data_IF_488498796021
#
_entry.id   IF_488498796021
#
_cell.length_a   1.000
_cell.length_b   1.000
_cell.length_c   1.000
_cell.angle_alpha   90.00
_cell.angle_beta   90.00
_cell.angle_gamma   90.00
#
_symmetry.space_group_name_H-M   'P 1'
#
loop_
_entity.id
_entity.type
_entity.pdbx_description
1 polymer ?
#
# COMPACT_ATOMS: atom_id res chain seq x y z
N UNK A 1 -21.72 15.19 4.33
CA UNK A 1 -21.68 14.72 5.56
C UNK A 1 -20.75 13.45 4.86
N UNK A 2 -21.53 12.28 4.52
CA UNK A 2 -20.95 11.56 4.77
C UNK A 2 -18.89 11.15 3.87
N UNK A 3 -19.14 11.88 2.82
CA UNK A 3 -17.52 11.61 2.51
C UNK A 3 -16.44 12.11 3.27
N UNK A 4 -16.70 13.33 3.61
CA UNK A 4 -15.88 13.65 5.03
C UNK A 4 -15.55 12.04 5.97
N UNK A 5 -15.94 11.11 6.38
CA UNK A 5 -16.02 10.83 7.51
C UNK A 5 -15.25 9.37 6.91
N UNK A 6 -15.93 9.03 5.30
CA UNK A 6 -14.46 8.00 4.73
C UNK A 6 -13.34 8.52 4.45
N UNK A 7 -13.56 9.73 4.10
CA UNK A 7 -11.73 10.35 3.76
C UNK A 7 -10.40 10.44 5.29
N UNK A 8 -11.50 10.67 6.53
CA UNK A 8 -10.98 10.23 7.63
C UNK A 8 -10.31 9.04 8.33
N UNK A 9 -11.31 8.07 8.36
CA UNK A 9 -11.34 6.91 7.92
C UNK A 9 -10.00 6.30 7.52
N UNK A 10 -10.13 6.27 6.37
CA UNK A 10 -8.88 5.90 5.36
C UNK A 10 -7.40 6.88 5.89
N UNK A 11 -7.27 8.26 6.02
CA UNK A 11 -5.94 8.74 6.72
C UNK A 11 -5.52 7.80 7.83
N UNK A 12 -6.52 7.71 8.67
CA UNK A 12 -6.22 6.93 10.10
C UNK A 12 -5.77 5.66 9.92
N UNK A 13 -6.63 5.02 8.96
CA UNK A 13 -6.10 3.40 8.96
C UNK A 13 -4.68 3.52 8.06
N UNK A 14 -4.45 4.41 7.18
CA UNK A 14 -3.48 4.27 6.54
C UNK A 14 -2.54 4.80 7.58
N UNK A 15 -2.50 5.79 8.46
CA UNK A 15 -1.38 6.46 9.40
C UNK A 15 -0.67 5.34 10.19
N UNK A 16 -2.34 4.85 10.92
CA UNK A 16 -2.03 3.28 11.78
C UNK A 16 -1.08 2.38 10.93
N UNK A 17 -1.52 1.89 9.62
CA UNK A 17 -0.59 0.90 8.75
C UNK A 17 0.68 1.40 8.46
N UNK A 18 1.28 2.32 8.63
CA UNK A 18 2.50 3.05 8.50
C UNK A 18 3.04 2.95 9.85
N UNK A 19 2.69 3.27 10.73
CA UNK A 19 3.11 3.16 12.40
C UNK A 19 3.31 1.76 12.84
N UNK A 20 2.44 1.03 12.61
CA UNK A 20 2.59 -0.54 12.87
C UNK A 20 3.46 -1.10 12.15
N UNK A 21 3.53 -0.92 10.42
CA UNK A 21 4.84 -1.39 9.73
C UNK A 21 6.02 -1.23 10.41
N UNK A 22 6.34 0.35 10.67
CA UNK A 22 7.47 0.59 11.22
C UNK A 22 7.88 -0.34 12.64
N UNK A 23 6.87 -0.08 13.42
CA UNK A 23 7.33 -0.85 14.67
C UNK A 23 7.71 -2.11 14.60
N UNK A 24 6.74 -2.80 13.51
CA UNK A 24 6.99 -4.42 13.36
C UNK A 24 8.25 -4.56 12.77
N UNK A 25 8.87 -3.77 11.81
CA UNK A 25 10.17 -4.05 11.40
C UNK A 25 11.21 -4.08 12.53
N UNK A 26 10.99 -2.95 13.32
CA UNK A 26 11.82 -2.63 14.62
C UNK A 26 11.92 -4.09 15.23
N UNK A 27 10.76 -4.47 15.75
CA UNK A 27 10.46 -5.60 16.44
C UNK A 27 10.66 -6.50 16.05
N UNK A 28 10.00 -7.13 14.61
CA UNK A 28 10.72 -8.64 14.29
C UNK A 28 12.35 -8.86 13.91
N UNK A 29 12.43 -7.90 13.03
CA UNK A 29 14.57 -7.74 12.68
C UNK A 29 15.19 -7.82 13.74
N UNK A 30 14.63 -6.66 14.85
CA UNK A 30 16.47 -6.51 15.91
C UNK A 30 15.78 -7.39 16.91
N UNK A 31 14.40 -7.60 17.40
CA UNK A 31 14.54 -8.56 18.78
C UNK A 31 13.92 -10.06 18.65
N UNK A 32 13.44 -10.32 17.68
CA UNK A 32 12.99 -11.64 17.29
C UNK A 32 13.85 -12.26 16.15
N UNK A 33 14.78 -11.62 15.88
CA UNK A 33 15.33 -11.89 14.39
C UNK A 33 14.27 -12.49 13.52
N UNK A 34 13.73 -12.31 12.87
CA UNK A 34 12.30 -12.66 12.05
C UNK A 34 12.83 -11.87 10.82
N UNK A 35 13.72 -11.77 10.05
CA UNK A 35 14.01 -10.92 8.74
C UNK A 35 12.63 -10.70 8.14
N UNK A 36 11.79 -11.90 7.51
CA UNK A 36 11.46 -12.00 6.64
C UNK A 36 9.87 -11.26 7.07
N UNK A 37 9.56 -11.24 8.31
CA UNK A 37 8.31 -10.73 8.86
C UNK A 37 8.57 -8.99 8.91
N UNK A 38 9.85 -9.06 9.67
CA UNK A 38 10.00 -7.59 9.08
C UNK A 38 10.42 -7.00 8.31
N UNK A 39 10.69 -7.59 7.10
CA UNK A 39 11.42 -6.97 5.50
C UNK A 39 9.01 -6.52 5.21
N UNK A 40 8.63 -7.84 4.89
CA UNK A 40 7.24 -7.18 5.15
C UNK A 40 6.61 -6.25 5.62
N UNK A 41 6.57 -6.06 6.70
CA UNK A 41 6.43 -5.28 7.82
C UNK A 41 6.88 -3.49 7.13
N UNK A 42 7.70 -3.74 6.77
CA UNK A 42 8.72 -2.56 6.05
C UNK A 42 7.73 -2.22 5.18
N UNK A 43 8.39 -3.24 4.32
CA UNK A 43 7.68 -2.70 2.70
C UNK A 43 5.71 -2.47 2.77
N UNK A 44 5.01 -3.28 3.74
CA UNK A 44 3.64 -2.71 4.21
C UNK A 44 3.46 -1.47 4.49
N UNK A 45 4.18 -1.04 5.56
CA UNK A 45 4.57 0.82 5.98
C UNK A 45 4.85 1.36 4.82
N UNK A 46 5.72 1.28 3.51
CA UNK A 46 6.35 1.94 2.77
C UNK A 46 4.53 2.32 1.72
N UNK A 47 4.26 1.33 1.20
CA UNK A 47 2.87 1.50 0.77
C UNK A 47 1.81 2.16 1.43
N UNK A 48 1.40 2.01 2.86
CA UNK A 48 0.68 2.80 3.23
C UNK A 48 1.29 4.12 2.86
N UNK A 49 2.14 4.05 3.12
CA UNK A 49 2.74 5.78 3.42
C UNK A 49 2.28 6.22 1.56
N UNK A 50 2.76 6.10 0.83
CA UNK A 50 2.40 6.08 -0.81
C UNK A 50 0.47 6.45 -0.87
N UNK A 51 -0.08 5.78 -0.51
CA UNK A 51 -1.82 5.75 -0.30
C UNK A 51 -1.78 7.29 0.62
N UNK A 52 -1.38 7.31 1.98
CA UNK A 52 -1.95 8.31 2.67
C UNK A 52 -1.52 9.90 1.78
N UNK A 53 -0.17 9.63 1.29
CA UNK A 53 0.52 10.78 0.16
C UNK A 53 -0.10 11.33 -0.57
N UNK A 54 -1.00 10.38 -1.70
CA UNK A 54 -1.58 10.67 -2.60
C UNK A 54 -3.31 11.00 -2.20
N UNK A 55 -3.82 10.06 -1.14
CA UNK A 55 -5.16 10.88 -0.08
C UNK A 55 -4.62 12.22 0.40
N UNK A 56 -3.57 12.61 1.13
CA UNK A 56 -3.11 13.70 0.89
C UNK A 56 -3.11 14.92 0.15
N UNK A 57 -2.85 14.75 -1.14
CA UNK A 57 -2.19 15.52 -2.06
C UNK A 57 -3.78 15.46 -2.76
N UNK A 58 -4.66 14.62 -2.76
CA UNK A 58 -5.71 14.38 -3.70
C UNK A 58 -6.69 16.10 -3.03
N UNK A 59 -6.72 15.55 -1.28
CA UNK A 59 -7.44 16.72 -0.98
C UNK A 59 -7.49 17.83 -1.02
N UNK A 60 -6.06 18.53 -0.62
CA UNK A 60 -4.93 19.64 -0.84
C UNK A 60 -5.26 20.32 -2.20
N UNK A 61 -6.33 19.23 -3.64
CA UNK A 61 -5.95 19.60 -4.99
C UNK A 61 -4.88 19.74 -5.67
N UNK A 62 -3.65 19.35 -5.09
CA UNK A 62 -2.04 19.53 -5.25
C UNK A 62 -1.85 18.60 -6.26
N UNK A 63 -2.63 17.32 -6.67
CA UNK A 63 -2.17 16.00 -7.20
C UNK A 63 -1.76 16.29 -9.02
N UNK A 64 -2.72 17.34 -9.41
CA UNK A 64 -2.43 17.40 -10.76
C UNK A 64 -0.57 18.45 -10.95
N UNK A 65 -0.41 19.13 -10.02
CA UNK A 65 0.90 19.97 -9.56
C UNK A 65 2.59 18.92 -9.76
N UNK A 66 1.70 17.58 -8.78
CA UNK A 66 3.13 16.56 -8.38
C UNK A 66 3.04 15.34 -9.59
N UNK A 67 1.89 15.30 -10.06
CA UNK A 67 1.77 13.81 -11.20
C UNK A 67 1.23 14.67 -11.75
N UNK A 68 2.15 13.51 -13.26
CA UNK A 68 1.26 13.67 -14.06
C UNK A 68 0.70 12.36 -14.45
N UNK A 69 -0.45 12.19 -15.82
CA UNK A 69 -0.93 10.99 -15.68
C UNK A 69 -0.25 10.03 -16.31
N UNK A 70 0.59 10.12 -17.25
CA UNK A 70 1.55 8.85 -17.03
C UNK A 70 2.29 8.40 -15.96
N UNK A 71 2.99 9.19 -14.86
CA UNK A 71 3.22 8.47 -13.76
C UNK A 71 1.96 7.91 -13.23
N UNK A 72 1.44 8.22 -12.84
CA UNK A 72 0.23 7.66 -12.15
C UNK A 72 -0.32 6.47 -12.53
N UNK A 73 -0.52 6.46 -14.18
CA UNK A 73 -0.73 4.87 -14.27
C UNK A 73 0.63 4.29 -14.12
N UNK A 74 2.07 4.77 -14.31
CA UNK A 74 2.91 4.15 -13.78
C UNK A 74 3.33 3.75 -12.22
N UNK A 75 2.34 3.69 -11.34
CA UNK A 75 2.26 4.06 -10.19
C UNK A 75 1.21 2.81 -9.91
N UNK A 76 -0.09 2.90 -10.88
CA UNK A 76 -0.59 1.93 -10.90
C UNK A 76 -0.41 0.47 -11.12
N UNK A 77 0.46 0.49 -12.27
CA UNK A 77 0.68 -0.81 -12.59
C UNK A 77 1.89 -1.44 -11.87
N UNK A 78 2.86 -0.25 -11.33
CA UNK A 78 3.66 -1.17 -10.04
C UNK A 78 3.19 -1.60 -8.69
N UNK A 79 1.87 -0.61 -8.27
CA UNK A 79 1.15 -1.44 -7.27
C UNK A 79 0.21 -2.86 -7.33
N UNK A 80 0.15 -3.19 -8.66
CA UNK A 80 -0.83 -4.36 -9.74
C UNK A 80 0.34 -5.28 -9.75
N UNK A 81 1.61 -4.93 -10.18
CA UNK A 81 2.53 -5.97 -10.10
C UNK A 81 3.15 -6.27 -8.48
N UNK A 82 3.33 -5.69 -7.51
CA UNK A 82 3.78 -5.75 -6.20
C UNK A 82 2.44 -6.49 -5.48
N UNK A 83 1.04 -6.06 -6.11
CA UNK A 83 0.08 -6.87 -5.45
C UNK A 83 -0.19 -8.03 -5.61
N UNK A 84 0.07 -8.48 -7.21
CA UNK A 84 0.41 -10.24 -7.36
C UNK A 84 1.41 -10.85 -6.63
N UNK A 85 2.68 -10.08 -6.39
CA UNK A 85 3.54 -10.44 -5.59
C UNK A 85 3.30 -11.15 -4.50
N UNK A 86 2.58 -9.77 -3.39
CA UNK A 86 2.94 -9.86 -2.41
C UNK A 86 1.52 -11.46 -2.16
N UNK A 87 0.84 -11.11 -2.93
CA UNK A 87 -0.11 -12.42 -2.77
C UNK A 87 0.50 -13.80 -2.96
N UNK A 88 1.42 -13.90 -3.79
CA UNK A 88 2.08 -15.14 -4.08
C UNK A 88 3.18 -15.62 -3.31
N UNK A 89 3.10 -14.67 -2.65
CA UNK A 89 4.20 -14.79 -1.54
C UNK A 89 3.50 -15.40 0.03
N UNK A 90 1.88 -14.59 0.10
CA UNK A 90 1.51 -15.10 1.02
C UNK A 90 0.90 -16.18 0.69
N UNK A 91 0.50 -16.94 -0.32
CA UNK A 91 0.15 -18.14 -0.01
C UNK A 91 0.92 -18.88 -0.36
N UNK A 92 2.42 -18.65 -0.79
CA UNK A 92 3.29 -19.89 -0.57
C UNK A 92 4.03 -20.06 1.12
N UNK A 93 3.95 -18.95 2.01
CA UNK A 93 4.34 -18.80 3.30
C UNK A 93 3.36 -20.06 3.98
N UNK A 94 1.71 -19.44 3.53
CA UNK A 94 1.12 -20.45 4.38
C UNK A 94 1.05 -21.60 4.26
N UNK A 95 1.45 -22.37 2.41
CA UNK A 95 1.29 -23.71 2.34
C UNK A 95 2.46 -24.16 3.19
N UNK A 96 3.76 -23.42 3.03
CA UNK A 96 5.19 -24.11 3.44
C UNK A 96 4.86 -24.12 4.98
N UNK A 97 4.26 -23.09 5.57
CA UNK A 97 4.17 -23.42 7.23
C UNK A 97 3.15 -24.38 7.62
N UNK A 98 2.17 -24.58 6.90
CA UNK A 98 0.84 -25.80 6.69
C UNK A 98 1.45 -27.15 6.60
N UNK A 99 2.59 -27.43 5.39
CA UNK A 99 3.34 -28.47 5.15
C UNK A 99 4.56 -28.49 5.91
N UNK A 100 4.95 -28.18 6.93
CA UNK A 100 5.58 -28.53 6.97
C UNK A 100 5.51 -28.14 8.90
N UNK A 101 4.39 -28.14 9.16
CA UNK A 101 3.92 -28.13 10.56
C UNK A 101 4.30 -26.91 11.41
N UNK A 102 4.82 -26.17 10.76
CA UNK A 102 5.86 -24.72 11.71
C UNK A 102 4.43 -24.21 12.67
N UNK A 103 5.11 -24.08 13.77
CA UNK A 103 4.21 -23.40 14.49
C UNK A 103 4.29 -22.00 14.55
N UNK A 104 2.76 -21.22 15.02
CA UNK A 104 2.88 -19.74 14.94
C UNK A 104 4.09 -19.02 16.13
N UNK A 105 3.80 -19.71 16.73
CA UNK A 105 5.37 -20.15 18.06
C UNK A 105 6.70 -20.68 17.93
N UNK A 106 7.73 -20.31 18.41
CA UNK A 106 8.13 -18.80 18.80
C UNK A 106 8.32 -18.14 17.43
N UNK A 107 7.81 -17.02 17.84
CA UNK A 107 7.61 -15.84 16.60
C UNK A 107 9.33 -15.26 15.92
N UNK A 108 10.46 -15.90 16.52
CA UNK A 108 11.45 -15.74 15.40
C UNK A 108 11.22 -16.82 14.21
N UNK A 109 11.10 -18.04 14.22
CA UNK A 109 10.55 -19.07 13.03
C UNK A 109 9.49 -19.25 12.64
N UNK A 110 8.89 -17.89 13.16
CA UNK A 110 7.38 -18.23 12.11
C UNK A 110 6.91 -17.62 11.03
N UNK A 111 6.82 -18.30 10.28
CA UNK A 111 6.48 -17.87 8.82
C UNK A 111 4.85 -17.15 8.43
N UNK A 112 4.24 -18.03 9.68
CA UNK A 112 2.84 -17.11 9.37
C UNK A 112 2.89 -16.02 9.89
N UNK A 113 3.49 -15.24 10.22
CA UNK A 113 3.71 -13.78 10.47
C UNK A 113 4.48 -13.36 8.93
N UNK A 114 5.40 -13.44 8.08
CA UNK A 114 5.69 -13.22 7.32
C UNK A 114 4.17 -13.46 6.57
N UNK A 115 3.19 -14.18 6.28
CA UNK A 115 2.28 -14.20 5.67
C UNK A 115 1.48 -13.13 5.81
N UNK A 116 0.81 -12.78 7.37
CA UNK A 116 0.47 -11.90 7.44
C UNK A 116 0.71 -10.75 6.78
N UNK A 117 2.11 -10.46 7.18
CA UNK A 117 2.71 -8.70 6.77
C UNK A 117 2.82 -8.83 5.21
N UNK A 118 3.11 -9.95 4.51
CA UNK A 118 2.92 -10.24 2.90
C UNK A 118 0.88 -9.62 2.03
N UNK A 119 0.32 -10.21 3.26
CA UNK A 119 -1.11 -10.08 3.04
C UNK A 119 -1.16 -8.43 3.54
N UNK A 120 -0.91 -8.03 4.34
CA UNK A 120 -1.05 -6.29 4.35
C UNK A 120 -0.70 -5.62 2.98
N UNK A 121 0.37 -5.81 3.06
CA UNK A 121 1.54 -5.45 1.77
C UNK A 121 0.10 -5.45 0.54
N UNK A 122 0.10 -6.63 0.36
CA UNK A 122 -1.07 -6.84 -0.88
C UNK A 122 -2.20 -6.05 -0.67
N UNK A 123 -2.79 -5.96 0.56
CA UNK A 123 -4.17 -4.81 0.99
C UNK A 123 -3.66 -3.32 0.28
N UNK A 124 -2.51 -2.74 0.42
CA UNK A 124 -2.29 -1.54 0.53
C UNK A 124 -1.17 -1.25 -0.43
N UNK A 125 -1.07 -2.07 -1.38
CA UNK A 125 -0.67 -2.36 -2.98
C UNK A 125 -1.80 -2.30 -3.99
N UNK A 126 -2.58 -3.16 -3.48
CA UNK A 126 -4.40 -3.13 -4.02
C UNK A 126 -4.62 -1.84 -4.23
N UNK A 127 -4.57 -0.92 -3.29
CA UNK A 127 -5.58 0.54 -2.80
C UNK A 127 -4.58 1.29 -3.33
N UNK A 128 -3.11 1.24 -3.37
CA UNK A 128 -2.16 1.90 -4.27
C UNK A 128 -2.47 2.09 -5.59
N UNK A 129 -2.66 0.67 -6.42
CA UNK A 129 -3.35 0.75 -7.61
C UNK A 129 -4.63 1.32 -8.06
N UNK A 130 -5.52 0.90 -7.26
CA UNK A 130 -7.27 1.66 -7.54
C UNK A 130 -7.29 3.66 -7.06
N UNK A 131 -6.48 3.63 -6.12
CA UNK A 131 -6.37 5.02 -6.12
C UNK A 131 -5.49 5.74 -6.78
N UNK A 132 -4.45 5.23 -7.81
CA UNK A 132 -3.84 5.70 -8.84
C UNK A 132 -4.18 5.97 -9.88
N UNK A 133 -4.67 4.82 -10.53
CA UNK A 133 -6.02 4.56 -11.23
C UNK A 133 -7.15 5.50 -11.36
N UNK A 134 -7.78 6.15 -10.33
CA UNK A 134 -8.61 6.65 -10.19
C UNK A 134 -8.58 7.81 -10.54
N UNK A 135 -7.60 8.64 -9.79
CA UNK A 135 -6.72 9.91 -9.51
C UNK A 135 -6.42 10.11 -11.35
N UNK A 136 -5.49 9.37 -11.79
CA UNK A 136 -5.36 9.47 -13.42
C UNK A 136 -6.45 9.68 -13.90
N UNK A 137 -7.68 9.16 -14.11
CA UNK A 137 -9.25 9.40 -14.57
C UNK A 137 -9.47 10.64 -14.56
N UNK A 138 -9.18 10.94 -13.26
CA UNK A 138 -9.94 12.24 -12.78
C UNK A 138 -9.24 13.34 -13.59
N UNK A 139 -8.18 13.31 -13.26
CA UNK A 139 -7.22 14.21 -13.97
C UNK A 139 -6.93 14.25 -15.54
N UNK A 140 -7.36 13.29 -16.17
CA UNK A 140 -7.47 13.31 -17.49
C UNK A 140 -9.04 13.43 -17.65
N UNK A 141 -10.14 13.87 -17.07
CA UNK A 141 -11.22 14.38 -17.78
C UNK A 141 -10.93 15.62 -16.52
N UNK A 142 -10.56 16.29 -16.32
CA UNK A 142 -10.73 17.98 -15.87
C UNK A 142 -9.44 18.60 -16.95
N UNK A 143 -8.70 18.30 -17.45
CA UNK A 143 -7.42 18.42 -18.61
C UNK A 143 -8.49 18.78 -19.94
N UNK A 144 -9.15 18.37 -20.35
CA UNK A 144 -10.31 18.67 -21.39
C UNK A 144 -10.50 19.90 -21.40
N UNK A 145 -10.98 20.60 -20.13
CA UNK A 145 -11.63 21.88 -20.12
C UNK A 145 -10.70 22.93 -20.06
N UNK A 146 -9.52 22.64 -19.43
CA UNK A 146 -8.60 23.83 -19.74
C UNK A 146 -7.63 24.31 -20.67
N UNK A 147 -7.83 23.53 -21.92
CA UNK A 147 -7.23 23.44 -23.23
C UNK A 147 -8.12 24.04 -24.13
N UNK A 148 -9.41 23.90 -23.86
CA UNK A 148 -10.56 25.07 -24.67
C UNK A 148 -10.49 26.08 -24.37
N UNK A 149 -9.93 26.99 -23.20
CA UNK A 149 -10.71 28.03 -22.54
C UNK A 149 -9.10 28.90 -22.64
N UNK A 150 -7.99 28.57 -23.41
CA UNK A 150 -6.76 28.97 -23.48
C UNK A 150 -6.90 29.43 -24.89
N UNK A 151 -8.04 28.45 -25.70
CA UNK A 151 -8.02 28.77 -27.22
C UNK A 151 -9.35 29.54 -27.71
N UNK A 152 -9.69 30.31 -26.58
CA UNK A 152 -10.92 31.14 -27.03
C UNK A 152 -10.82 32.43 -26.51
#
# INVERSE_FOLDING_TARGET
MEKRCGYWLFCISSSLGVYFGITIFFLFTFFYHNNHAGIWGLLSAMFAGICLHLKLLSSNHRLSVWYSIGQLHALAAFGFICFCLSLGFTSWYIIISAYHHIPILPVGDSYYLAAVWSAMTAKWTLCTFFMSYRYARIIRYNTPFLIIQEDA
#
